data_IF_153583091539
#
_entry.id   IF_153583091539
#
_cell.length_a   1.000
_cell.length_b   1.000
_cell.length_c   1.000
_cell.angle_alpha   90.00
_cell.angle_beta   90.00
_cell.angle_gamma   90.00
#
_symmetry.space_group_name_H-M   'P 1'
#
loop_
_entity.id
_entity.type
_entity.pdbx_description
1 polymer ?
#
# COMPACT_ATOMS: atom_id res chain seq x y z
N UNK A 1 33.42 -7.60 -4.89
CA UNK A 1 33.48 -7.10 -3.40
C UNK A 1 31.75 -6.77 -3.19
N UNK A 2 31.37 -7.35 -2.40
CA UNK A 2 29.79 -6.89 -2.74
C UNK A 2 29.10 -5.97 -1.44
N UNK A 3 28.60 -5.15 -2.05
CA UNK A 3 27.96 -4.14 -0.43
C UNK A 3 26.87 -5.27 -0.19
N UNK A 4 27.26 -4.87 1.22
CA UNK A 4 25.99 -5.81 2.38
C UNK A 4 24.84 -4.22 1.83
N UNK A 5 23.89 -4.51 1.25
CA UNK A 5 23.09 -3.26 1.09
C UNK A 5 22.25 -3.80 1.87
N UNK A 6 21.97 -2.83 3.04
CA UNK A 6 21.01 -3.34 4.11
C UNK A 6 19.81 -2.54 3.72
N UNK A 7 18.51 -4.22 4.06
CA UNK A 7 17.54 -3.97 3.22
C UNK A 7 16.69 -2.04 4.07
N UNK A 8 16.45 -1.63 3.43
CA UNK A 8 15.10 -0.33 3.40
C UNK A 8 13.80 -0.26 3.42
N UNK A 9 13.30 0.15 4.23
CA UNK A 9 11.67 -0.11 4.15
C UNK A 9 11.44 1.61 4.15
N UNK A 10 10.32 1.93 3.12
CA UNK A 10 9.34 3.14 3.03
C UNK A 10 8.62 2.97 3.49
N UNK A 11 8.38 3.36 4.64
CA UNK A 11 6.84 3.33 5.31
C UNK A 11 6.30 4.22 5.71
N UNK A 12 4.73 4.79 4.88
CA UNK A 12 4.63 6.30 5.04
C UNK A 12 3.05 6.44 5.02
N UNK A 13 2.19 6.95 5.87
CA UNK A 13 0.82 7.63 5.84
C UNK A 13 1.14 9.10 5.18
N UNK A 14 0.52 9.20 4.06
CA UNK A 14 0.85 10.92 3.38
C UNK A 14 -0.41 11.23 2.89
N UNK A 15 -0.61 13.27 3.26
CA UNK A 15 -2.00 13.49 2.65
C UNK A 15 -2.17 13.47 1.32
N UNK A 16 -0.89 13.86 0.84
CA UNK A 16 -0.90 14.10 -0.83
C UNK A 16 -1.19 13.09 -1.69
N UNK A 17 -1.03 13.24 -2.92
CA UNK A 17 -1.36 12.12 -4.29
C UNK A 17 -0.21 11.32 -3.96
N UNK A 18 -0.40 9.85 -4.42
CA UNK A 18 0.67 9.35 -4.11
C UNK A 18 1.30 9.37 -5.24
N UNK A 19 3.15 9.74 -5.66
CA UNK A 19 3.73 9.41 -7.12
C UNK A 19 4.33 8.20 -7.01
N UNK A 20 4.40 7.35 -8.02
CA UNK A 20 4.12 6.10 -8.43
C UNK A 20 5.98 6.27 -8.70
N UNK A 21 6.54 7.55 -9.35
CA UNK A 21 7.61 6.87 -9.97
C UNK A 21 8.68 7.31 -8.83
N UNK A 22 8.74 8.27 -7.89
CA UNK A 22 9.54 8.35 -6.56
C UNK A 22 9.65 6.77 -6.04
N UNK A 23 8.37 6.78 -5.92
CA UNK A 23 8.18 5.27 -5.26
C UNK A 23 8.76 3.70 -5.46
N UNK A 24 9.20 3.68 -7.09
CA UNK A 24 9.80 3.15 -7.65
C UNK A 24 11.36 3.29 -8.12
N UNK A 25 11.73 4.63 -7.63
CA UNK A 25 12.79 4.83 -7.76
C UNK A 25 13.58 4.46 -6.42
N UNK A 26 12.36 4.55 -5.00
CA UNK A 26 13.26 4.34 -3.69
C UNK A 26 13.57 2.76 -3.68
N UNK A 27 12.57 1.48 -4.58
CA UNK A 27 12.99 0.58 -3.88
C UNK A 27 13.71 -0.22 -5.00
N UNK A 28 14.29 0.81 -6.18
CA UNK A 28 15.64 0.29 -6.86
C UNK A 28 16.16 -0.31 -6.11
N UNK A 29 17.03 -1.21 -6.97
CA UNK A 29 18.55 -2.22 -5.94
C UNK A 29 18.93 -2.52 -7.44
N UNK A 30 20.46 -2.52 -7.01
CA UNK A 30 21.63 -2.95 -8.08
C UNK A 30 21.45 -4.37 -8.48
N UNK A 31 20.81 -5.05 -7.21
CA UNK A 31 21.19 -6.36 -7.41
C UNK A 31 19.43 -6.73 -7.85
N UNK A 32 18.53 -6.13 -7.85
CA UNK A 32 17.14 -6.77 -8.05
C UNK A 32 16.57 -6.38 -9.83
N UNK A 33 16.93 -8.12 -9.95
CA UNK A 33 15.90 -8.68 -11.12
C UNK A 33 14.56 -8.13 -11.32
N UNK A 34 14.33 -8.01 -10.17
CA UNK A 34 12.33 -7.66 -10.75
C UNK A 34 11.88 -6.35 -9.67
N UNK A 35 10.93 -5.83 -9.65
CA UNK A 35 10.17 -4.72 -9.23
C UNK A 35 8.77 -5.56 -8.97
N UNK A 36 7.86 -5.13 -8.35
CA UNK A 36 6.28 -5.09 -8.41
C UNK A 36 5.99 -4.41 -7.85
N UNK A 37 4.79 -3.43 -8.42
CA UNK A 37 3.91 -2.69 -7.85
C UNK A 37 2.41 -2.93 -7.57
N UNK A 38 1.84 -2.52 -6.91
CA UNK A 38 0.10 -2.66 -6.65
C UNK A 38 -0.14 -1.11 -6.22
N UNK A 39 -1.65 -0.69 -6.56
CA UNK A 39 -1.93 0.45 -7.05
C UNK A 39 -3.58 0.26 -6.42
N UNK A 40 -4.40 0.39 -5.27
CA UNK A 40 -5.05 0.61 -5.02
C UNK A 40 -6.04 1.51 -5.06
N UNK A 41 -6.69 1.76 -6.31
CA UNK A 41 -7.23 3.20 -6.88
C UNK A 41 -8.92 3.05 -6.41
N UNK A 42 -9.06 4.17 -6.11
CA UNK A 42 -10.76 4.49 -5.93
C UNK A 42 -11.38 3.99 -7.22
N UNK A 43 -12.54 3.22 -7.46
CA UNK A 43 -13.47 2.95 -7.81
C UNK A 43 -14.54 3.96 -8.20
N UNK A 44 -15.38 4.07 -9.13
CA UNK A 44 -16.83 5.20 -8.87
C UNK A 44 -18.32 3.84 -8.49
N UNK A 45 -17.92 2.68 -8.40
CA UNK A 45 -18.99 2.09 -8.03
C UNK A 45 -18.62 1.15 -6.70
N UNK A 46 -19.39 0.97 -5.88
CA UNK A 46 -19.58 -0.22 -5.03
C UNK A 46 -21.34 -0.56 -4.76
N UNK A 47 -20.96 -1.87 -4.76
CA UNK A 47 -22.72 -2.67 -4.30
C UNK A 47 -23.82 -2.49 -5.22
N UNK A 48 -22.97 -1.73 -6.02
CA UNK A 48 -23.95 -1.38 -7.14
C UNK A 48 -24.49 -0.06 -7.22
N UNK A 49 -23.89 0.28 -6.33
CA UNK A 49 -24.73 2.12 -6.52
C UNK A 49 -23.24 3.09 -6.78
N UNK A 50 -23.47 4.43 -7.38
CA UNK A 50 -22.44 5.38 -7.69
C UNK A 50 -21.62 6.52 -6.68
N UNK A 51 -20.27 5.55 -6.40
CA UNK A 51 -19.46 6.18 -5.30
C UNK A 51 -19.14 7.91 -5.96
N UNK A 52 -19.24 8.46 -5.25
CA UNK A 52 -18.63 10.11 -5.62
C UNK A 52 -17.29 10.07 -5.17
N UNK A 53 -16.76 9.89 -3.48
CA UNK A 53 -15.35 9.83 -3.12
C UNK A 53 -15.33 8.89 -1.97
N UNK A 54 -13.89 8.82 -1.24
CA UNK A 54 -14.09 8.23 -0.32
C UNK A 54 -13.35 9.19 0.66
N UNK A 55 -13.20 9.35 2.06
CA UNK A 55 -12.49 9.19 3.16
C UNK A 55 -11.85 8.64 3.80
N UNK A 56 -10.50 8.51 3.23
CA UNK A 56 -9.78 7.67 4.52
C UNK A 56 -9.36 8.02 5.68
N UNK A 57 -9.11 7.79 7.06
CA UNK A 57 -8.61 7.99 8.20
C UNK A 57 -8.09 6.60 8.86
N UNK A 58 -6.85 7.33 9.97
CA UNK A 58 -5.91 6.20 10.29
C UNK A 58 -5.69 6.76 12.09
N UNK A 59 -4.94 6.01 12.39
CA UNK A 59 -3.91 6.70 13.98
C UNK A 59 -2.39 6.33 12.73
N UNK A 60 -1.96 7.36 12.84
CA UNK A 60 -1.33 7.34 11.61
C UNK A 60 0.26 6.58 12.68
N UNK A 61 0.46 6.76 13.72
CA UNK A 61 1.83 5.93 14.39
C UNK A 61 1.58 4.36 14.19
N UNK A 62 0.53 4.51 14.90
CA UNK A 62 -0.32 2.90 14.68
C UNK A 62 -0.19 2.26 13.57
N UNK A 63 -0.80 2.25 12.80
CA UNK A 63 -0.38 2.24 10.80
C UNK A 63 0.85 1.88 10.77
N UNK A 64 1.58 3.12 10.70
CA UNK A 64 2.99 2.92 10.80
C UNK A 64 3.57 1.39 10.73
N UNK A 65 3.67 1.40 12.67
CA UNK A 65 4.00 0.05 13.11
C UNK A 65 3.79 -1.36 12.46
N UNK A 66 2.15 -1.17 12.56
CA UNK A 66 1.51 -2.29 11.97
C UNK A 66 1.65 -2.99 10.61
N UNK A 67 2.19 -2.10 9.83
CA UNK A 67 2.79 -2.28 8.33
C UNK A 67 3.87 -2.06 8.37
N UNK A 68 5.23 -1.69 9.14
CA UNK A 68 6.51 -2.35 9.53
C UNK A 68 6.27 -3.52 10.01
N UNK A 69 5.80 -4.62 10.82
CA UNK A 69 5.30 -5.79 10.97
C UNK A 69 5.24 -6.60 9.81
N UNK A 70 4.13 -6.23 9.11
CA UNK A 70 3.82 -6.64 7.83
C UNK A 70 5.36 -7.04 6.55
N UNK A 71 6.29 -5.74 6.80
CA UNK A 71 7.09 -6.05 6.14
C UNK A 71 8.36 -6.73 6.69
N UNK A 72 8.57 -6.74 7.95
CA UNK A 72 8.85 -7.63 8.83
C UNK A 72 8.82 -8.92 8.13
N UNK A 73 7.11 -9.52 8.46
CA UNK A 73 7.17 -10.63 8.24
C UNK A 73 7.02 -11.26 6.81
N UNK A 74 6.85 -10.23 6.00
CA UNK A 74 7.15 -10.53 4.21
C UNK A 74 9.16 -11.18 4.35
N UNK A 75 9.63 -10.33 4.92
CA UNK A 75 10.97 -10.36 4.85
C UNK A 75 11.76 -11.69 5.45
N UNK A 76 11.24 -12.37 6.47
CA UNK A 76 10.97 -13.43 7.12
C UNK A 76 10.59 -14.95 6.00
N UNK A 77 9.63 -14.92 5.17
CA UNK A 77 9.05 -15.26 3.87
C UNK A 77 9.48 -15.43 2.39
N UNK A 78 9.98 -14.20 2.16
CA UNK A 78 10.87 -14.03 0.69
C UNK A 78 12.39 -13.23 1.47
N UNK A 79 12.89 -13.29 0.60
CA UNK A 79 14.13 -12.85 -0.34
C UNK A 79 14.15 -11.62 -0.55
N UNK A 80 14.03 -10.15 -0.36
CA UNK A 80 13.22 -8.84 -0.32
C UNK A 80 14.79 -7.45 -0.02
N UNK A 81 14.66 -7.18 -1.46
CA UNK A 81 15.64 -5.77 -1.41
C UNK A 81 14.88 -4.73 -0.59
N UNK A 82 14.21 -4.26 -1.39
CA UNK A 82 13.69 -3.17 -0.98
C UNK A 82 12.22 -3.11 -0.50
N UNK A 83 11.51 -2.73 -0.24
CA UNK A 83 9.63 -2.19 0.29
C UNK A 83 9.36 -1.20 0.65
N UNK A 84 8.67 -0.64 -0.42
CA UNK A 84 7.94 0.36 -0.13
C UNK A 84 6.52 0.12 -0.24
N UNK A 85 5.94 0.78 1.11
CA UNK A 85 4.19 1.21 1.51
C UNK A 85 3.70 2.61 1.65
N UNK A 86 2.84 2.77 0.96
CA UNK A 86 2.43 4.39 1.31
C UNK A 86 1.27 4.33 1.25
N UNK A 87 0.21 4.88 2.10
CA UNK A 87 -1.17 5.26 2.19
C UNK A 87 -1.49 6.06 2.62
N UNK A 88 -2.42 6.61 1.64
CA UNK A 88 -3.09 7.92 1.39
C UNK A 88 -4.19 8.61 2.67
N UNK A 89 -4.27 9.27 3.05
CA UNK A 89 -5.58 9.64 4.41
C UNK A 89 -6.24 11.06 3.32
N UNK A 90 -7.35 11.29 4.07
CA UNK A 90 -8.36 12.50 4.13
C UNK A 90 -8.96 11.53 2.87
N UNK A 91 -9.38 12.92 1.79
CA UNK A 91 -10.51 12.68 0.78
C UNK A 91 -9.74 12.63 -0.73
N UNK A 92 -10.09 11.50 -1.17
CA UNK A 92 -10.05 10.56 -2.60
C UNK A 92 -10.91 10.61 -3.65
N UNK A 93 -10.97 11.35 -4.42
CA UNK A 93 -11.78 11.12 -5.72
C UNK A 93 -11.47 9.64 -6.67
N UNK A 94 -12.57 9.66 -7.23
CA UNK A 94 -12.56 8.13 -8.10
C UNK A 94 -11.09 8.33 -9.32
N UNK A 95 -10.41 7.09 -9.37
CA UNK A 95 -9.39 7.37 -9.93
C UNK A 95 -8.18 7.56 -9.17
N UNK A 96 -8.25 8.52 -7.63
CA UNK A 96 -7.00 8.50 -7.30
C UNK A 96 -6.43 7.53 -6.76
N UNK A 97 -5.62 7.19 -5.78
CA UNK A 97 -4.63 6.07 -5.20
C UNK A 97 -4.57 6.38 -4.04
N UNK A 98 -5.47 4.82 -3.12
CA UNK A 98 -5.10 5.11 -1.26
C UNK A 98 -4.31 4.61 -1.18
N UNK A 99 -3.59 3.33 -1.71
CA UNK A 99 -2.38 2.19 -0.90
C UNK A 99 -1.47 2.21 -2.53
N UNK A 100 -0.10 2.24 -2.19
CA UNK A 100 0.85 1.83 -2.99
C UNK A 100 1.53 1.24 -2.33
N UNK A 101 2.26 -0.31 -3.10
CA UNK A 101 3.09 -1.24 -2.35
C UNK A 101 3.80 -1.25 -3.92
N UNK A 102 5.51 -1.42 -3.81
CA UNK A 102 6.81 -1.50 -4.09
C UNK A 102 7.31 -2.42 -3.38
N UNK A 103 7.77 -3.69 -4.03
CA UNK A 103 9.19 -4.60 -3.48
C UNK A 103 9.92 -5.11 -4.61
N UNK A 104 11.39 -5.18 -3.94
CA UNK A 104 11.73 -5.34 -5.23
C UNK A 104 12.94 -6.57 -4.95
N UNK A 105 13.08 -7.87 -5.71
CA UNK A 105 13.97 -8.92 -5.45
C UNK A 105 14.72 -9.24 -6.48
N UNK A 106 15.87 -10.32 -5.94
CA UNK A 106 16.49 -10.85 -7.16
C UNK A 106 15.41 -11.42 -8.49
N UNK A 107 14.62 -12.20 -8.34
CA UNK A 107 13.49 -13.05 -9.29
C UNK A 107 12.06 -12.63 -8.74
N UNK A 108 11.42 -12.23 -10.22
CA UNK A 108 9.71 -12.25 -9.72
C UNK A 108 9.09 -12.21 -8.83
N UNK A 109 8.87 -13.80 -8.30
CA UNK A 109 8.17 -14.90 -7.51
C UNK A 109 8.72 -14.39 -6.05
N UNK A 110 9.24 -14.01 -5.97
CA UNK A 110 9.57 -13.32 -4.47
C UNK A 110 8.95 -12.15 -4.50
N UNK A 111 9.05 -11.26 -5.18
CA UNK A 111 8.17 -9.68 -5.76
C UNK A 111 7.27 -9.44 -5.38
N UNK A 112 6.47 -10.57 -6.57
CA UNK A 112 5.36 -10.83 -6.46
C UNK A 112 4.37 -11.79 -5.50
N UNK A 113 4.80 -12.40 -5.06
CA UNK A 113 4.35 -13.42 -3.72
C UNK A 113 3.82 -12.52 -2.31
N UNK A 114 5.52 -11.60 -1.87
CA UNK A 114 5.23 -10.98 -0.96
C UNK A 114 4.51 -9.72 -0.94
N UNK A 115 4.31 -9.15 -2.18
CA UNK A 115 3.36 -8.03 -2.79
C UNK A 115 1.73 -8.45 -2.25
N UNK A 116 1.98 -9.32 -3.01
CA UNK A 116 0.24 -10.28 -2.70
C UNK A 116 -0.10 -10.07 -0.74
N UNK A 117 0.94 -10.93 -0.32
CA UNK A 117 0.61 -11.03 1.42
C UNK A 117 0.65 -10.03 1.82
N UNK A 118 1.40 -8.73 1.50
CA UNK A 118 1.55 -7.25 2.18
C UNK A 118 0.52 -7.01 2.07
N UNK A 119 -0.57 -6.84 0.48
CA UNK A 119 -1.71 -6.03 0.57
C UNK A 119 -2.70 -6.66 1.44
N UNK A 120 -2.60 -7.80 1.31
CA UNK A 120 -3.27 -8.45 1.66
C UNK A 120 -3.94 -8.69 3.29
N UNK A 121 -2.49 -8.45 3.98
CA UNK A 121 -2.29 -8.31 5.58
C UNK A 121 -2.55 -7.22 5.80
N UNK A 122 -1.86 -6.34 4.92
CA UNK A 122 -2.64 -4.78 5.33
C UNK A 122 -4.13 -4.57 5.36
N UNK A 123 -4.72 -5.43 4.23
CA UNK A 123 -6.28 -4.78 4.66
C UNK A 123 -6.62 -5.41 5.67
N UNK A 124 -6.27 -6.33 6.09
CA UNK A 124 -6.68 -7.36 7.22
C UNK A 124 -6.37 -6.86 8.86
N UNK A 125 -5.58 -6.32 8.94
CA UNK A 125 -4.52 -6.03 10.11
C UNK A 125 -4.42 -4.49 10.62
N UNK A 126 -4.64 -3.79 9.80
CA UNK A 126 -3.83 -2.08 9.75
C UNK A 126 -5.31 -1.63 9.85
N UNK A 127 -5.45 -0.75 10.98
CA UNK A 127 -6.39 0.40 11.29
C UNK A 127 -6.76 1.51 10.69
N UNK A 128 -7.22 1.07 9.12
CA UNK A 128 -7.44 2.44 8.26
C UNK A 128 -9.32 2.45 7.83
N UNK A 129 -9.93 3.28 8.16
CA UNK A 129 -11.22 3.29 8.29
C UNK A 129 -11.70 4.05 6.60
N UNK A 130 -12.30 3.54 5.71
CA UNK A 130 -12.83 4.14 5.12
C UNK A 130 -14.06 4.70 4.90
N UNK A 131 -14.49 5.75 4.61
CA UNK A 131 -15.81 6.26 4.38
C UNK A 131 -16.29 6.92 2.86
N UNK A 132 -17.34 5.90 2.56
CA UNK A 132 -17.98 6.27 1.33
C UNK A 132 -19.33 7.06 1.31
N UNK A 133 -18.75 8.05 -0.12
CA UNK A 133 -19.80 9.02 -0.08
C UNK A 133 -20.31 8.72 -1.51
N UNK A 134 -21.96 8.59 -1.33
CA UNK A 134 -22.55 8.30 -2.39
C UNK A 134 -23.65 9.36 -2.99
N UNK A 135 -24.10 9.03 -4.25
CA UNK A 135 -24.85 10.14 -5.18
C UNK A 135 -25.93 10.78 -4.25
N UNK A 136 -26.75 9.73 -3.85
CA UNK A 136 -27.71 9.83 -2.88
C UNK A 136 -27.72 10.23 -1.72
N UNK A 137 -26.41 10.84 -0.96
CA UNK A 137 -26.48 11.60 0.13
C UNK A 137 -25.92 10.11 1.05
N UNK A 138 -26.24 9.01 0.97
CA UNK A 138 -25.53 8.39 2.13
C UNK A 138 -24.22 8.34 2.48
N UNK A 139 -23.81 7.94 3.45
CA UNK A 139 -22.28 7.45 3.63
C UNK A 139 -22.28 6.27 4.38
N UNK A 140 -21.21 5.77 3.71
CA UNK A 140 -20.88 4.03 4.42
C UNK A 140 -19.45 4.11 4.98
N UNK A 141 -19.62 3.34 6.38
CA UNK A 141 -18.16 3.11 6.83
C UNK A 141 -17.75 1.92 7.12
N UNK A 142 -16.71 1.35 6.22
CA UNK A 142 -16.57 0.37 6.64
C UNK A 142 -14.84 0.52 6.51
N UNK A 143 -14.11 -0.55 7.40
CA UNK A 143 -13.07 -1.03 7.82
C UNK A 143 -12.59 -1.30 6.31
N UNK A 144 -10.85 -0.71 6.15
CA UNK A 144 -10.15 -1.75 4.97
C UNK A 144 -10.19 -2.62 5.15
N UNK A 145 -10.81 -3.48 6.38
CA UNK A 145 -10.89 -5.17 6.38
C UNK A 145 -11.60 -5.69 4.98
N UNK A 146 -11.72 -5.51 4.39
CA UNK A 146 -12.41 -6.19 2.90
C UNK A 146 -11.43 -6.97 1.49
#
# INVERSE_FOLDING_TARGET
>A
MESPHNPLNLIQIVADPIEVTPLLAAVACPEAGASSLFLGTVRNHNKGKGVLFLEYECYPEMAVKEIAQIVAQARNNWELYQVGILHRVGRLQIGEVAVAIAISSAHRQASLEALQFCIDTLKATVPIWKKEYWEDGSIWLENCCG
#
